data_IF_680085424417
#
_entry.id   IF_680085424417
#
_cell.length_a   1.000
_cell.length_b   1.000
_cell.length_c   1.000
_cell.angle_alpha   90.00
_cell.angle_beta   90.00
_cell.angle_gamma   90.00
#
_symmetry.space_group_name_H-M   'P 1'
#
loop_
_entity.id
_entity.type
_entity.pdbx_description
1 polymer ?
#
# COMPACT_ATOMS: atom_id res chain seq x y z
N UNK A 1 4.63 -3.65 -16.27
CA UNK A 1 4.40 -3.15 -15.03
C UNK A 1 3.62 -3.35 -13.71
N UNK A 2 3.79 -4.11 -12.75
CA UNK A 2 3.37 -4.29 -12.02
C UNK A 2 2.57 -3.38 -10.87
N UNK A 3 1.37 -3.22 -10.19
CA UNK A 3 0.78 -2.63 -9.80
C UNK A 3 1.37 -1.96 -8.93
N UNK A 4 2.31 -2.37 -7.91
CA UNK A 4 3.14 -2.10 -7.28
C UNK A 4 4.22 -1.22 -7.91
N UNK A 5 4.50 -1.30 -9.26
CA UNK A 5 5.72 -0.15 -9.66
C UNK A 5 5.01 0.88 -10.09
N UNK A 6 3.60 0.63 -10.91
CA UNK A 6 2.84 1.59 -11.00
C UNK A 6 2.38 2.94 -10.25
N UNK A 7 2.34 2.27 -8.97
CA UNK A 7 2.23 3.07 -7.74
C UNK A 7 3.80 4.34 -7.73
N UNK A 8 4.85 3.34 -7.74
CA UNK A 8 5.93 3.95 -7.65
C UNK A 8 6.40 5.09 -8.63
N UNK A 9 5.62 4.67 -9.63
CA UNK A 9 6.17 6.05 -11.44
C UNK A 9 4.49 6.89 -10.85
N UNK A 10 3.88 6.91 -9.75
CA UNK A 10 2.74 8.09 -9.49
C UNK A 10 3.48 8.76 -8.75
N UNK A 11 4.16 8.41 -7.80
CA UNK A 11 5.20 9.02 -6.23
C UNK A 11 6.27 10.17 -7.20
N UNK A 12 6.61 9.22 -7.86
CA UNK A 12 8.13 9.87 -8.47
C UNK A 12 7.03 11.16 -9.63
N UNK A 13 6.18 10.67 -10.38
CA UNK A 13 5.91 11.87 -11.34
C UNK A 13 5.57 13.24 -10.36
N UNK A 14 4.91 12.98 -9.40
CA UNK A 14 4.62 14.00 -8.10
C UNK A 14 5.23 14.43 -7.26
N UNK A 15 6.34 13.99 -7.29
CA UNK A 15 7.63 14.55 -6.46
C UNK A 15 7.89 13.60 -5.04
N UNK A 16 7.32 13.24 -4.81
CA UNK A 16 7.17 11.92 -3.36
C UNK A 16 8.81 11.07 -3.65
N UNK A 17 9.35 10.57 -2.72
CA UNK A 17 10.45 10.16 -2.41
C UNK A 17 10.17 8.79 -2.64
N UNK A 18 10.55 8.03 -3.48
CA UNK A 18 10.55 6.75 -3.32
C UNK A 18 12.18 5.91 -3.25
N UNK A 19 12.03 5.12 -2.16
CA UNK A 19 13.71 4.66 -1.66
C UNK A 19 13.88 3.54 -2.84
N UNK A 20 15.39 3.08 -2.78
CA UNK A 20 15.77 2.25 -3.23
C UNK A 20 16.86 1.40 -2.43
N UNK A 21 16.66 1.64 -1.12
CA UNK A 21 17.05 0.79 -0.17
C UNK A 21 16.31 0.82 1.38
N UNK A 22 16.17 -0.37 1.64
CA UNK A 22 15.21 -0.78 3.09
C UNK A 22 15.72 0.07 4.24
N UNK A 23 15.09 1.01 4.72
CA UNK A 23 15.19 1.70 5.66
C UNK A 23 13.94 2.60 6.28
N UNK A 24 14.13 3.32 7.37
CA UNK A 24 12.73 3.77 8.04
C UNK A 24 13.19 5.32 7.43
N UNK A 25 11.90 5.93 6.86
CA UNK A 25 11.99 7.09 6.35
C UNK A 25 11.85 8.10 7.49
N UNK A 26 11.43 9.32 7.08
CA UNK A 26 12.02 10.35 7.85
C UNK A 26 9.88 10.33 9.23
N UNK A 27 10.15 10.65 10.60
CA UNK A 27 8.90 10.18 11.28
C UNK A 27 7.58 10.67 10.58
N UNK A 28 7.48 11.91 10.08
CA UNK A 28 6.14 12.45 10.08
C UNK A 28 5.96 11.66 8.71
N UNK A 29 6.50 10.65 7.29
CA UNK A 29 6.27 9.75 6.24
C UNK A 29 6.06 8.67 6.82
N UNK A 30 6.60 8.08 7.76
CA UNK A 30 5.88 6.99 8.46
C UNK A 30 4.66 7.13 9.31
N UNK A 31 4.62 8.35 9.85
CA UNK A 31 2.93 9.07 10.45
C UNK A 31 2.25 8.76 8.84
N UNK A 32 2.35 9.48 8.60
CA UNK A 32 1.51 9.91 7.09
C UNK A 32 0.96 8.38 6.11
N UNK A 33 2.04 7.29 6.05
CA UNK A 33 1.87 5.96 5.33
C UNK A 33 0.80 5.39 6.13
N UNK A 34 1.36 5.01 7.88
CA UNK A 34 0.42 5.06 8.59
C UNK A 34 -1.02 5.16 8.48
N UNK A 35 -1.19 6.35 8.89
CA UNK A 35 -2.57 7.32 8.76
C UNK A 35 -3.11 6.99 7.32
N UNK A 36 -2.54 7.08 6.04
CA UNK A 36 -3.24 6.65 4.86
C UNK A 36 -4.05 5.24 4.85
N UNK A 37 -3.08 4.58 5.27
CA UNK A 37 -3.76 3.07 5.53
C UNK A 37 -4.99 2.89 6.79
N UNK A 38 -4.38 3.60 7.62
CA UNK A 38 -6.08 3.67 8.64
C UNK A 38 -6.82 4.20 8.10
N UNK A 39 -6.81 5.43 7.80
CA UNK A 39 -7.93 6.10 6.64
C UNK A 39 -8.56 5.67 5.99
N UNK A 40 -8.21 4.26 4.84
CA UNK A 40 -8.89 3.60 3.84
C UNK A 40 -9.50 1.98 4.71
N UNK A 41 -8.66 1.85 5.82
CA UNK A 41 -9.21 0.50 6.64
C UNK A 41 -10.86 0.92 7.19
N UNK A 42 -10.38 2.41 7.62
CA UNK A 42 -12.24 3.05 8.54
C UNK A 42 -13.52 3.07 6.90
N UNK A 43 -12.96 3.53 5.95
CA UNK A 43 -13.81 3.24 4.73
C UNK A 43 -14.29 2.30 4.54
N UNK A 44 -13.20 0.99 4.55
CA UNK A 44 -13.65 -0.44 4.69
C UNK A 44 -14.70 -0.48 5.36
N UNK A 45 -14.56 -0.54 6.82
CA UNK A 45 -15.62 -0.76 7.87
C UNK A 45 -16.56 -0.11 7.43
N UNK A 46 -16.74 1.44 6.98
CA UNK A 46 -18.37 2.09 6.69
C UNK A 46 -19.03 0.99 5.73
N UNK A 47 -17.76 0.93 4.72
CA UNK A 47 -18.65 0.79 3.01
C UNK A 47 -19.28 -1.05 3.67
N UNK A 48 -18.87 -2.04 4.44
CA UNK A 48 -19.12 -3.14 5.06
C UNK A 48 -20.42 -2.85 6.21
N UNK A 49 -20.28 -1.69 6.63
CA UNK A 49 -21.46 -1.22 7.75
C UNK A 49 -23.11 -1.10 6.70
N UNK A 50 -22.36 -0.53 5.68
CA UNK A 50 -23.52 0.13 4.79
C UNK A 50 -24.04 -0.95 3.77
N UNK A 51 -23.14 -1.98 3.58
CA UNK A 51 -23.56 -2.98 2.51
C UNK A 51 -23.51 -2.41 1.25
N UNK A 52 -22.71 -1.61 1.20
CA UNK A 52 -22.45 -0.95 -0.30
C UNK A 52 -21.41 -1.47 -1.24
N UNK A 53 -21.50 -2.55 -1.88
CA UNK A 53 -20.56 -3.47 -2.58
C UNK A 53 -19.32 -2.13 -3.29
N UNK A 54 -20.24 -1.32 -3.80
CA UNK A 54 -19.23 -0.42 -4.78
C UNK A 54 -17.80 0.25 -4.18
N UNK A 55 -18.20 0.74 -2.68
CA UNK A 55 -17.70 1.61 -1.85
C UNK A 55 -16.97 0.29 -1.04
N UNK A 56 -16.84 -0.98 -1.01
CA UNK A 56 -15.92 -2.28 -0.76
C UNK A 56 -15.07 -2.02 -1.42
N UNK A 57 -15.34 -2.50 -3.17
CA UNK A 57 -14.31 -2.30 -4.27
C UNK A 57 -13.97 -1.35 -3.96
N UNK A 58 -13.95 0.39 -3.97
CA UNK A 58 -13.46 1.47 -3.55
C UNK A 58 -12.09 1.32 -2.95
N UNK A 59 -12.53 0.79 -1.46
CA UNK A 59 -12.00 0.87 -0.29
C UNK A 59 -10.84 -0.44 -0.40
N UNK A 60 -11.33 -1.38 -0.63
CA UNK A 60 -9.95 -2.36 -0.73
C UNK A 60 -9.07 -2.18 -1.89
N UNK A 61 -9.40 -1.16 -2.80
CA UNK A 61 -8.61 -0.79 -3.60
C UNK A 61 -7.37 0.70 -3.42
N UNK A 62 -7.64 1.09 -2.90
CA UNK A 62 -7.73 2.15 -2.19
C UNK A 62 -6.20 2.02 -0.87
N UNK A 63 -6.77 0.59 -0.43
CA UNK A 63 -5.81 0.11 0.63
C UNK A 63 -4.58 -0.67 -0.43
N UNK A 64 -4.73 -1.21 -1.22
CA UNK A 64 -3.75 -1.79 -2.25
C UNK A 64 -2.70 -0.16 -2.42
N UNK A 65 -3.17 0.52 -2.94
CA UNK A 65 -2.82 1.75 -3.49
C UNK A 65 -1.93 2.23 -2.43
N UNK A 66 -2.74 2.80 -1.13
CA UNK A 66 -1.81 3.12 -0.04
C UNK A 66 -0.72 2.33 0.51
N UNK A 67 -0.71 1.02 0.75
CA UNK A 67 0.11 -0.08 0.87
C UNK A 67 1.11 -0.23 0.11
N UNK A 68 1.08 -0.65 -1.60
CA UNK A 68 2.38 -0.05 -2.40
C UNK A 68 3.06 1.47 -2.01
N UNK A 69 2.85 2.39 -1.92
CA UNK A 69 3.13 3.65 -1.67
C UNK A 69 4.10 3.34 -0.26
N UNK A 70 3.42 2.72 0.86
CA UNK A 70 3.89 2.61 1.96
C UNK A 70 5.21 1.80 1.80
N UNK A 71 5.47 0.53 1.15
CA UNK A 71 6.37 -0.30 0.40
C UNK A 71 7.57 0.88 -0.25
N UNK A 72 7.47 2.03 -1.52
CA UNK A 72 7.98 2.62 -1.93
C UNK A 72 9.04 3.31 -0.90
N UNK A 73 8.14 4.32 0.20
CA UNK A 73 8.24 5.08 1.42
C UNK A 73 9.36 4.61 1.95
N UNK A 74 9.49 3.15 2.26
CA UNK A 74 10.14 2.17 3.50
C UNK A 74 11.39 1.29 2.27
N UNK A 75 11.43 1.61 0.89
CA UNK A 75 12.56 1.32 0.08
C UNK A 75 12.08 -0.29 -0.02
N UNK A 76 11.34 -1.17 -0.01
CA UNK A 76 10.60 -2.32 0.76
C UNK A 76 10.28 -2.40 -1.06
N UNK A 77 10.71 -3.83 -1.52
CA UNK A 77 10.25 -4.51 -3.16
C UNK A 77 9.14 -5.25 -2.29
N UNK A 78 7.98 -4.67 -2.25
CA UNK A 78 6.74 -5.13 -1.77
C UNK A 78 6.45 -6.90 -2.92
N UNK A 79 6.62 -6.54 -4.53
CA UNK A 79 6.37 -7.66 -5.37
C UNK A 79 7.60 -8.73 -4.81
N UNK A 80 8.47 -8.55 -4.67
CA UNK A 80 9.20 -9.84 -4.31
C UNK A 80 8.88 -10.61 -3.00
N UNK A 81 8.42 -9.39 -1.64
CA UNK A 81 7.81 -9.97 -0.18
C UNK A 81 7.02 -10.67 -0.56
N UNK A 82 6.05 -10.52 -1.60
CA UNK A 82 4.71 -11.08 -2.04
C UNK A 82 4.87 -12.36 -2.33
N UNK A 83 5.90 -12.66 -3.45
CA UNK A 83 6.35 -13.84 -3.85
C UNK A 83 6.55 -14.72 -2.85
N UNK A 84 7.47 -14.31 -1.63
CA UNK A 84 8.13 -14.64 -0.71
C UNK A 84 6.59 -15.52 -0.15
N UNK A 85 5.52 -14.50 0.65
CA UNK A 85 4.84 -15.24 1.05
C UNK A 85 4.00 -15.92 0.05
N UNK A 86 3.25 -15.82 -1.08
CA UNK A 86 2.81 -16.68 -1.59
C UNK A 86 3.30 -18.38 -1.60
N UNK A 87 4.92 -18.17 -1.77
CA UNK A 87 5.53 -19.41 -2.26
C UNK A 87 5.35 -19.99 -0.81
N UNK A 88 5.33 -19.65 0.67
CA UNK A 88 5.13 -19.82 2.23
C UNK A 88 3.67 -20.34 2.47
N UNK A 89 2.78 -19.63 1.98
CA UNK A 89 1.44 -20.26 1.83
C UNK A 89 1.02 -21.61 1.07
N UNK A 90 1.49 -21.18 -0.20
CA UNK A 90 1.41 -22.79 -1.15
C UNK A 90 2.22 -23.74 -0.04
N UNK A 91 2.88 -23.85 0.32
CA UNK A 91 3.94 -24.93 1.06
C UNK A 91 2.70 -25.32 2.50
N UNK A 92 1.75 -24.70 3.09
CA UNK A 92 1.13 -24.91 4.44
C UNK A 92 0.47 -26.25 3.81
#
# INVERSE_FOLDING_TARGET
>A
MSNFEKVGKFMETFGQEVKNKAEFPEEKIVKLRYDLIAEELEEFKVAIRDKDIKEVADALTDILYVTYGAGHAFGINLDKCFKEVQNSNMSK
#
